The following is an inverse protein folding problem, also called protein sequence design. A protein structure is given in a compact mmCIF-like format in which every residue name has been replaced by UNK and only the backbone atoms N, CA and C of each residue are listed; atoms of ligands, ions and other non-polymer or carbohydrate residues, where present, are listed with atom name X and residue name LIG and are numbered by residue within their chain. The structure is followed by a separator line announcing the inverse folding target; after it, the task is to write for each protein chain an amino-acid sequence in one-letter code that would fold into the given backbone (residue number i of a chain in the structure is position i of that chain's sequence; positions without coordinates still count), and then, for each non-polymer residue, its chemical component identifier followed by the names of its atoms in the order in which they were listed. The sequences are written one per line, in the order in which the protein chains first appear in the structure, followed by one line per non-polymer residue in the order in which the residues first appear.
data_IF_977337802366
#
_entry.id   IF_977337802366
#
_cell.length_a   1.000
_cell.length_b   1.000
_cell.length_c   1.000
_cell.angle_alpha   90.00
_cell.angle_beta   90.00
_cell.angle_gamma   90.00
#
_symmetry.space_group_name_H-M   'P 1'
#
loop_
_entity.id
_entity.type
_entity.pdbx_description
1 polymer ?
#
# COMPACT_ATOMS: atom_id res chain seq x y z
N UNK A 1 -51.74 -15.05 -3.62
CA UNK A 1 -50.68 -15.09 -3.01
C UNK A 1 -50.16 -13.45 -3.10
N UNK A 2 -49.72 -12.48 -2.38
CA UNK A 2 -49.10 -11.27 -2.65
C UNK A 2 -48.27 -11.33 -3.08
N UNK A 3 -47.79 -11.07 -4.33
CA UNK A 3 -46.01 -10.63 -4.67
C UNK A 3 -45.49 -9.67 -3.97
N UNK A 4 -45.15 -9.59 -2.94
CA UNK A 4 -44.13 -8.67 -2.56
C UNK A 4 -43.23 -9.16 -3.42
N UNK A 5 -42.48 -7.05 -3.84
CA UNK A 5 -41.54 -7.22 -4.76
C UNK A 5 -40.49 -6.02 -3.99
N UNK A 6 -39.21 -6.45 -3.72
CA UNK A 6 -38.42 -5.57 -3.39
C UNK A 6 -38.49 -4.37 -4.34
N UNK A 7 -37.88 -3.11 -3.70
CA UNK A 7 -38.03 -1.50 -4.54
C UNK A 7 -36.87 -1.52 -4.87
N UNK A 8 -36.04 -0.60 -5.81
CA UNK A 8 -35.17 -1.04 -6.81
C UNK A 8 -33.84 -0.14 -5.65
N UNK A 9 -34.31 0.98 -5.16
CA UNK A 9 -33.57 1.91 -3.65
C UNK A 9 -33.04 0.22 -3.14
N UNK A 10 -33.68 -0.42 -2.32
CA UNK A 10 -33.13 -1.39 -1.26
C UNK A 10 -32.33 -2.54 -2.02
N UNK A 11 -32.67 -3.25 -3.29
CA UNK A 11 -31.86 -3.56 -4.02
C UNK A 11 -30.30 -2.94 -4.16
N UNK A 12 -30.28 -1.75 -4.61
CA UNK A 12 -28.79 -0.73 -4.64
C UNK A 12 -28.57 -1.14 -3.06
N UNK A 13 -29.31 -0.46 -1.84
CA UNK A 13 -28.87 -0.74 -0.84
C UNK A 13 -27.73 -2.40 -0.40
N UNK A 14 -28.32 -3.48 -0.65
CA UNK A 14 -28.24 -4.74 -0.53
C UNK A 14 -26.49 -4.91 -1.37
N UNK A 15 -26.43 -4.15 -2.45
CA UNK A 15 -25.55 -4.22 -3.68
C UNK A 15 -24.21 -3.58 -3.03
N UNK A 16 -24.55 -2.45 -1.98
CA UNK A 16 -23.47 -1.97 -1.69
C UNK A 16 -22.83 -2.11 -0.45
N UNK A 17 -23.74 -3.83 0.34
CA UNK A 17 -22.52 -4.11 1.10
C UNK A 17 -22.03 -5.63 0.52
N UNK A 18 -22.21 -5.78 -0.80
CA UNK A 18 -21.51 -6.94 -1.79
C UNK A 18 -20.64 -6.53 -1.40
N UNK A 19 -19.21 -7.69 -1.24
CA UNK A 19 -17.74 -7.56 -0.73
C UNK A 19 -16.83 -7.94 -2.71
N UNK A 20 -17.19 -8.62 -3.36
CA UNK A 20 -16.45 -8.94 -4.14
C UNK A 20 -17.73 -8.66 -5.46
N UNK A 21 -17.00 -8.90 -6.60
CA UNK A 21 -17.65 -8.68 -8.26
C UNK A 21 -18.13 -9.72 -8.21
N UNK A 22 -17.57 -10.71 -7.89
CA UNK A 22 -18.43 -12.48 -8.18
C UNK A 22 -19.76 -12.27 -7.10
N UNK A 23 -19.59 -11.69 -6.39
CA UNK A 23 -21.19 -12.00 -5.36
C UNK A 23 -22.19 -10.70 -6.05
N UNK A 24 -21.50 -9.61 -6.92
CA UNK A 24 -21.97 -8.48 -7.79
C UNK A 24 -22.74 -9.49 -9.03
N UNK A 25 -21.67 -10.42 -9.34
CA UNK A 25 -22.16 -11.17 -10.93
C UNK A 25 -23.38 -11.94 -10.21
N UNK A 26 -23.04 -12.92 -9.10
CA UNK A 26 -24.08 -13.76 -8.62
C UNK A 26 -25.63 -13.07 -8.53
N UNK A 27 -25.31 -11.71 -7.65
CA UNK A 27 -26.77 -10.95 -7.23
C UNK A 27 -27.45 -9.95 -8.71
N UNK A 28 -26.60 -9.89 -9.75
CA UNK A 28 -27.41 -9.97 -11.22
C UNK A 28 -27.83 -10.58 -11.66
N UNK A 29 -27.47 -12.34 -11.45
CA UNK A 29 -28.09 -13.69 -12.12
C UNK A 29 -29.37 -13.73 -11.30
N UNK A 30 -29.79 -13.32 -9.81
CA UNK A 30 -30.91 -13.55 -9.59
C UNK A 30 -32.13 -13.13 -10.06
N UNK A 31 -32.23 -11.85 -10.58
CA UNK A 31 -33.50 -11.31 -11.79
C UNK A 31 -33.52 -9.91 -12.22
N UNK A 32 -33.88 -10.12 -13.64
CA UNK A 32 -33.66 -8.65 -13.87
C UNK A 32 -33.37 -7.37 -13.27
N UNK A 33 -34.65 -7.38 -12.14
CA UNK A 33 -34.37 -5.71 -11.53
C UNK A 33 -33.20 -5.89 -10.66
N UNK A 34 -32.00 -6.98 -10.53
CA UNK A 34 -31.00 -6.86 -10.03
C UNK A 34 -30.30 -6.01 -10.88
N UNK A 35 -29.94 -6.60 -11.96
CA UNK A 35 -29.19 -6.41 -13.28
C UNK A 35 -29.38 -4.61 -13.66
N UNK A 36 -31.03 -4.48 -13.21
CA UNK A 36 -31.17 -2.77 -13.62
C UNK A 36 -30.61 -2.12 -12.88
N UNK A 37 -30.77 -2.91 -10.98
CA UNK A 37 -29.59 -2.02 -9.68
C UNK A 37 -28.35 -1.64 -10.50
N UNK A 38 -27.48 -3.05 -10.57
CA UNK A 38 -26.39 -2.27 -11.05
C UNK A 38 -26.17 -1.51 -12.21
N UNK A 39 -26.93 -1.93 -13.20
CA UNK A 39 -27.24 -0.76 -14.29
C UNK A 39 -27.15 0.62 -14.11
N UNK A 40 -27.95 0.94 -12.85
CA UNK A 40 -28.31 2.47 -12.83
C UNK A 40 -27.55 2.91 -11.30
N UNK A 41 -26.69 2.53 -10.56
CA UNK A 41 -26.12 3.11 -9.79
C UNK A 41 -25.04 3.81 -10.12
N UNK A 42 -24.67 4.88 -9.67
CA UNK A 42 -23.55 6.08 -10.03
C UNK A 42 -22.25 6.05 -9.63
N UNK A 43 -22.41 5.11 -7.99
CA UNK A 43 -21.17 4.50 -7.24
C UNK A 43 -20.73 3.47 -6.92
N UNK A 44 -19.51 3.04 -6.99
CA UNK A 44 -19.35 1.44 -6.72
C UNK A 44 -19.34 1.09 -5.17
N UNK A 45 -19.52 -0.26 -4.74
CA UNK A 45 -19.67 -0.39 -3.62
C UNK A 45 -18.04 -0.29 -2.97
N UNK A 46 -18.24 0.25 -2.14
CA UNK A 46 -17.19 0.54 -0.91
C UNK A 46 -15.80 -0.48 -0.88
N UNK A 47 -16.16 -1.54 -1.11
CA UNK A 47 -15.17 -2.67 -0.85
C UNK A 47 -14.23 -3.06 -2.22
N UNK A 48 -15.23 -2.85 -3.16
CA UNK A 48 -14.87 -3.67 -4.56
C UNK A 48 -13.21 -2.78 -4.69
N UNK A 49 -13.17 -1.16 -4.54
CA UNK A 49 -12.07 -0.68 -4.92
C UNK A 49 -10.90 -0.90 -4.29
N UNK A 50 -10.92 -2.04 -3.03
CA UNK A 50 -9.89 -2.30 -2.14
C UNK A 50 -9.13 -3.29 -2.97
N UNK A 51 -9.62 -4.04 -4.02
CA UNK A 51 -9.40 -5.82 -4.59
C UNK A 51 -9.53 -5.88 -5.84
N UNK A 52 -10.38 -4.63 -6.46
CA UNK A 52 -10.33 -4.79 -7.99
C UNK A 52 -10.01 -3.28 -8.48
N UNK A 53 -9.04 -3.19 -9.53
CA UNK A 53 -8.86 -2.21 -10.54
C UNK A 53 -10.36 -1.42 -11.21
N UNK A 54 -10.03 0.07 -11.08
CA UNK A 54 -10.87 1.02 -11.87
C UNK A 54 -11.74 0.25 -13.18
N UNK A 55 -10.63 -0.50 -14.24
CA UNK A 55 -11.32 -0.99 -15.22
C UNK A 55 -12.08 -2.26 -15.15
N UNK A 56 -11.49 -3.17 -14.03
CA UNK A 56 -12.66 -4.11 -13.41
C UNK A 56 -13.71 -3.68 -13.27
N UNK A 57 -13.83 -2.51 -12.30
CA UNK A 57 -15.06 -1.87 -11.54
C UNK A 57 -15.98 -1.20 -12.84
N UNK A 58 -15.25 -0.66 -13.89
CA UNK A 58 -15.84 0.20 -14.51
C UNK A 58 -16.49 -1.03 -15.94
N UNK A 59 -16.56 -2.19 -15.99
CA UNK A 59 -16.93 -3.35 -16.91
C UNK A 59 -18.24 -3.34 -15.97
N UNK A 60 -18.58 -3.46 -14.93
CA UNK A 60 -19.82 -4.11 -14.36
C UNK A 60 -20.72 -2.54 -13.94
N UNK A 61 -20.24 -1.96 -13.87
CA UNK A 61 -21.17 -0.13 -13.75
C UNK A 61 -20.86 0.64 -14.37
N UNK A 62 -21.38 0.80 -15.40
CA UNK A 62 -21.40 1.60 -16.95
C UNK A 62 -21.73 2.63 -16.48
N UNK A 63 -22.28 2.79 -15.76
CA UNK A 63 -23.01 4.92 -15.69
C UNK A 63 -22.35 5.48 -14.33
N UNK A 64 -21.03 4.84 -13.73
CA UNK A 64 -20.80 5.77 -12.57
C UNK A 64 -20.24 6.65 -13.14
N UNK A 65 -20.76 7.48 -11.99
CA UNK A 65 -20.37 8.92 -12.11
C UNK A 65 -19.43 9.73 -10.99
N UNK A 66 -19.27 8.58 -10.12
CA UNK A 66 -18.19 9.07 -8.57
C UNK A 66 -17.64 7.40 -8.69
N UNK A 67 -16.41 7.63 -8.63
CA UNK A 67 -15.47 6.41 -7.82
C UNK A 67 -15.19 6.64 -6.57
N UNK A 68 -15.52 5.81 -5.81
CA UNK A 68 -14.95 5.61 -4.13
C UNK A 68 -13.92 4.83 -4.21
N UNK A 69 -12.69 5.57 -4.27
CA UNK A 69 -11.51 5.01 -3.49
C UNK A 69 -11.27 4.27 -2.22
N UNK A 70 -12.18 3.38 -1.47
CA UNK A 70 -11.76 3.61 0.15
C UNK A 70 -10.36 3.26 0.25
N UNK A 71 -9.44 2.28 -0.40
CA UNK A 71 -8.18 2.16 -0.22
C UNK A 71 -7.60 1.67 -2.04
N UNK A 72 -6.69 2.63 -2.15
CA UNK A 72 -6.09 2.18 -3.65
C UNK A 72 -4.96 1.05 -3.75
N UNK A 73 -5.67 -0.51 -3.87
CA UNK A 73 -4.33 -1.12 -4.15
C UNK A 73 -3.24 -1.42 -5.37
N UNK A 74 -3.82 -0.36 -6.07
CA UNK A 74 -3.23 -0.37 -7.49
C UNK A 74 -3.02 1.48 -7.87
N UNK A 75 -2.45 1.78 -8.69
CA UNK A 75 -2.15 3.20 -8.92
C UNK A 75 -2.88 3.29 -9.72
N UNK A 76 -3.87 4.06 -10.20
CA UNK A 76 -4.65 4.23 -11.97
C UNK A 76 -3.87 4.82 -12.53
N UNK A 77 -4.37 4.43 -14.01
CA UNK A 77 -2.95 4.11 -14.78
C UNK A 77 -3.82 5.44 -15.96
N UNK A 78 -3.12 6.08 -16.56
CA UNK A 78 -3.52 7.18 -17.46
C UNK A 78 -4.22 7.36 -18.29
N UNK A 79 -4.40 5.96 -18.89
CA UNK A 79 -4.69 5.33 -20.23
C UNK A 79 -6.66 5.06 -19.68
N UNK A 80 -6.64 4.99 -18.05
CA UNK A 80 -7.96 4.73 -17.79
C UNK A 80 -8.56 6.24 -17.56
N UNK A 81 -7.79 7.36 -17.65
CA UNK A 81 -8.36 8.99 -17.28
C UNK A 81 -9.39 9.29 -17.79
N UNK A 82 -9.45 9.21 -18.72
CA UNK A 82 -10.68 9.35 -20.43
C UNK A 82 -12.07 8.88 -19.76
N UNK A 83 -11.84 7.57 -19.28
CA UNK A 83 -13.42 7.22 -18.83
C UNK A 83 -13.09 7.13 -17.57
N UNK A 84 -12.74 7.82 -16.54
CA UNK A 84 -12.40 7.60 -15.21
C UNK A 84 -13.54 9.01 -14.84
N UNK A 85 -14.70 8.37 -13.69
CA UNK A 85 -15.43 9.80 -13.13
C UNK A 85 -14.46 10.39 -11.95
N UNK A 86 -15.17 11.12 -11.55
CA UNK A 86 -15.22 11.72 -10.08
C UNK A 86 -14.58 11.36 -9.11
N UNK A 87 -13.41 11.30 -8.91
CA UNK A 87 -13.04 10.28 -7.52
C UNK A 87 -13.11 10.75 -6.35
N UNK A 88 -13.31 10.30 -5.19
CA UNK A 88 -13.27 9.66 -3.60
C UNK A 88 -12.16 8.67 -3.48
N UNK A 89 -11.42 9.58 -2.53
CA UNK A 89 -10.22 9.12 -1.99
C UNK A 89 -10.06 9.06 -0.35
N UNK A 90 -10.34 7.85 -0.27
CA UNK A 90 -10.43 7.35 1.53
C UNK A 90 -8.60 7.53 2.01
N UNK A 91 -7.96 6.25 1.11
CA UNK A 91 -6.56 6.18 1.51
C UNK A 91 -5.76 5.36 0.83
N UNK A 92 -4.41 5.89 1.03
CA UNK A 92 -3.43 5.72 -0.26
C UNK A 92 -2.56 4.61 0.60
N UNK A 93 -2.17 3.26 -0.48
CA UNK A 93 -1.34 2.75 -0.01
C UNK A 93 0.01 2.87 0.40
N UNK A 94 0.66 2.76 1.08
CA UNK A 94 2.40 2.84 1.51
C UNK A 94 3.05 2.57 0.51
N UNK A 95 2.67 1.72 -0.39
CA UNK A 95 3.74 1.00 -1.54
C UNK A 95 3.38 1.33 -2.29
N UNK A 96 2.20 2.33 -2.83
CA UNK A 96 1.87 2.29 -4.37
C UNK A 96 2.62 3.73 -4.60
N UNK A 97 2.89 4.06 -5.89
CA UNK A 97 3.57 5.60 -6.31
C UNK A 97 2.39 6.82 -5.91
N UNK A 98 3.42 7.57 -5.52
CA UNK A 98 2.59 8.96 -4.94
C UNK A 98 2.90 9.85 -5.62
N UNK A 99 3.79 9.88 -6.80
CA UNK A 99 3.73 10.76 -8.14
C UNK A 99 2.76 11.07 -9.16
N UNK A 100 1.50 10.30 -8.76
CA UNK A 100 0.15 10.53 -9.22
C UNK A 100 -0.25 11.49 -8.95
N UNK A 101 0.31 12.15 -7.62
CA UNK A 101 -1.16 13.53 -6.96
C UNK A 101 -0.19 14.43 -7.64
N UNK A 102 0.84 14.54 -8.37
CA UNK A 102 1.73 15.95 -8.65
C UNK A 102 0.67 15.69 -10.56
N UNK A 103 -0.24 15.07 -11.01
CA UNK A 103 -0.40 15.18 -12.01
C UNK A 103 -1.66 15.65 -12.60
N UNK A 104 -1.80 16.38 -13.80
CA UNK A 104 -3.11 17.29 -13.99
C UNK A 104 -4.08 16.26 -13.98
N UNK A 105 -4.01 15.37 -14.97
CA UNK A 105 -5.05 14.24 -15.60
C UNK A 105 -5.44 13.48 -14.23
N UNK A 106 -4.70 13.18 -12.77
CA UNK A 106 -5.30 12.59 -12.28
C UNK A 106 -6.00 13.80 -10.71
N UNK A 107 -5.54 14.47 -10.49
CA UNK A 107 -5.86 15.78 -9.76
C UNK A 107 -7.13 16.88 -9.96
N UNK A 108 -7.21 16.66 -11.38
CA UNK A 108 -9.03 16.95 -11.97
C UNK A 108 -9.64 16.35 -11.86
N UNK A 109 -9.96 14.55 -11.34
CA UNK A 109 -10.61 13.81 -11.30
C UNK A 109 -11.04 13.92 -9.84
N UNK A 110 -10.34 14.24 -8.87
CA UNK A 110 -10.23 14.26 -7.74
C UNK A 110 -11.26 15.18 -6.68
N UNK A 111 -11.91 14.65 -6.33
CA UNK A 111 -13.11 15.07 -5.30
C UNK A 111 -13.48 15.44 -4.04
N UNK A 112 -13.02 14.38 -3.33
CA UNK A 112 -12.06 14.05 -2.22
C UNK A 112 -11.20 13.61 -1.66
N UNK A 113 -10.19 14.20 -0.94
CA UNK A 113 -9.11 13.35 -0.49
C UNK A 113 -8.94 13.55 0.65
N UNK A 114 -8.02 12.35 1.30
CA UNK A 114 -6.88 12.54 2.61
C UNK A 114 -5.78 12.42 1.92
N UNK A 115 -5.05 13.19 2.74
CA UNK A 115 -3.92 13.27 2.38
C UNK A 115 -3.05 13.12 3.68
N UNK A 116 -2.26 12.03 3.75
CA UNK A 116 -1.54 11.34 4.78
C UNK A 116 0.34 11.89 4.48
N UNK A 117 1.01 11.68 5.69
CA UNK A 117 2.36 12.04 5.35
C UNK A 117 3.25 11.48 4.27
N UNK A 118 3.26 10.09 3.20
CA UNK A 118 3.47 9.64 2.20
C UNK A 118 3.60 10.65 0.88
N UNK A 119 2.19 11.48 0.84
CA UNK A 119 1.86 11.35 -0.32
C UNK A 119 2.24 13.36 -0.35
N UNK A 120 1.45 13.86 0.64
CA UNK A 120 1.78 15.12 1.12
C UNK A 120 2.79 16.62 -0.04
N UNK A 121 3.69 15.41 0.20
CA UNK A 121 4.49 16.42 -0.93
C UNK A 121 4.36 16.17 -2.30
N UNK A 122 3.93 15.12 -3.21
CA UNK A 122 3.53 14.91 -3.94
C UNK A 122 2.00 15.86 -4.49
N UNK A 123 0.78 15.85 -4.12
CA UNK A 123 -0.11 16.62 -3.38
C UNK A 123 0.29 18.00 -3.74
N UNK A 124 1.52 18.53 -2.49
CA UNK A 124 1.22 20.37 -2.50
C UNK A 124 2.16 20.33 -4.10
N UNK A 125 3.04 19.79 -4.83
CA UNK A 125 3.74 19.52 -6.05
C UNK A 125 2.56 20.08 -7.58
N UNK A 126 1.17 19.16 -7.16
CA UNK A 126 -0.04 19.23 -7.98
C UNK A 126 -0.68 20.08 -7.48
N UNK A 127 -1.12 21.06 -6.31
CA UNK A 127 -2.15 21.62 -5.87
C UNK A 127 -2.81 22.58 -7.11
N UNK A 128 -2.35 22.88 -7.72
CA UNK A 128 -3.30 24.03 -8.44
C UNK A 128 -3.72 23.42 -9.82
N UNK A 129 -3.69 21.75 -10.00
CA UNK A 129 -4.07 20.81 -10.71
C UNK A 129 -6.03 20.26 -9.81
N UNK A 130 -5.87 20.71 -8.94
CA UNK A 130 -6.86 20.20 -7.96
C UNK A 130 -8.31 21.04 -8.29
N UNK A 131 -8.60 21.01 -9.54
CA UNK A 131 -9.91 21.95 -9.95
C UNK A 131 -11.26 21.41 -9.48
N UNK A 132 -11.75 20.40 -9.13
CA UNK A 132 -12.97 19.79 -8.89
C UNK A 132 -12.74 19.43 -7.14
N UNK A 133 -11.42 19.32 -6.53
CA UNK A 133 -11.27 19.11 -4.75
C UNK A 133 -12.22 19.69 -3.72
N UNK A 134 -13.33 19.44 -3.46
CA UNK A 134 -14.37 20.05 -2.68
C UNK A 134 -14.30 19.70 -1.33
N UNK A 135 -13.53 18.42 -0.78
CA UNK A 135 -13.36 17.96 0.59
C UNK A 135 -12.17 17.74 0.50
N UNK A 136 -11.65 18.26 1.54
CA UNK A 136 -9.99 17.60 1.85
C UNK A 136 -9.23 17.40 3.28
N UNK A 137 -8.94 16.35 3.63
CA UNK A 137 -8.32 15.82 4.71
C UNK A 137 -6.74 15.65 4.97
N UNK A 138 -6.46 16.27 5.64
CA UNK A 138 -5.02 16.55 5.26
C UNK A 138 -4.26 16.40 7.13
N UNK A 139 -3.31 15.61 7.14
CA UNK A 139 -2.14 15.53 8.24
C UNK A 139 -1.15 16.52 8.51
N UNK A 140 -0.84 17.36 8.75
CA UNK A 140 -0.36 18.38 8.96
C UNK A 140 0.93 18.40 10.37
N UNK A 141 2.50 18.41 10.00
CA UNK A 141 3.18 18.32 11.26
C UNK A 141 4.37 19.73 11.28
N UNK A 142 4.72 20.26 12.12
CA UNK A 142 5.26 21.58 12.16
C UNK A 142 6.16 21.94 10.84
N UNK A 143 7.12 20.90 10.41
CA UNK A 143 7.98 20.90 9.48
C UNK A 143 7.07 21.16 7.99
N UNK A 144 6.24 21.42 8.41
CA UNK A 144 4.96 21.49 6.66
C UNK A 144 4.33 22.68 6.79
N UNK A 145 4.67 23.56 8.03
CA UNK A 145 4.04 24.87 8.23
C UNK A 145 3.66 25.79 6.47
N UNK A 146 4.43 25.97 5.71
CA UNK A 146 4.17 26.22 4.89
C UNK A 146 3.28 25.84 3.84
N UNK A 147 2.82 24.75 3.78
CA UNK A 147 1.62 24.18 3.37
C UNK A 147 0.25 24.61 3.47
N UNK A 148 0.10 25.37 4.60
CA UNK A 148 -0.93 26.15 5.23
C UNK A 148 -2.03 27.10 4.56
N UNK A 149 -0.54 27.87 3.81
CA UNK A 149 -1.16 28.51 2.77
C UNK A 149 -1.50 28.24 1.51
N UNK A 150 -0.98 27.45 1.22
CA UNK A 150 -1.51 26.86 -0.41
C UNK A 150 -2.90 25.85 -0.19
N UNK A 151 -3.16 25.44 0.64
CA UNK A 151 -4.20 24.27 0.59
C UNK A 151 -5.46 25.61 1.28
N UNK A 152 -5.67 26.49 2.25
CA UNK A 152 -6.44 27.63 2.00
C UNK A 152 -7.05 28.27 0.80
N UNK A 153 -6.44 28.53 -0.02
CA UNK A 153 -6.01 29.12 -0.95
C UNK A 153 -7.36 28.54 -2.23
N UNK A 154 -7.14 27.05 -2.36
CA UNK A 154 -7.85 26.17 -3.66
C UNK A 154 -9.31 26.41 -3.35
N UNK A 155 -9.72 27.14 -4.26
CA UNK A 155 -10.98 28.03 -4.22
C UNK A 155 -12.16 26.42 -4.60
N UNK A 156 -11.81 25.63 -5.11
CA UNK A 156 -12.87 24.87 -4.83
C UNK A 156 -13.30 23.91 -3.93
N UNK A 157 -12.54 24.58 -2.60
CA UNK A 157 -12.71 23.90 -1.06
C UNK A 157 -13.95 24.27 -0.26
N UNK A 158 -14.90 23.34 -0.22
CA UNK A 158 -16.18 23.36 0.64
C UNK A 158 -15.92 23.12 1.98
N UNK A 159 -14.85 21.82 1.86
CA UNK A 159 -14.37 21.50 3.51
C UNK A 159 -13.25 21.48 3.69
N UNK A 160 -12.65 21.65 4.92
CA UNK A 160 -11.08 20.96 4.97
C UNK A 160 -10.96 20.65 6.53
N UNK A 161 -10.35 19.86 6.72
CA UNK A 161 -10.13 18.78 7.89
C UNK A 161 -8.41 18.82 8.09
N UNK A 162 -8.07 19.82 8.75
CA UNK A 162 -6.57 19.54 9.21
C UNK A 162 -6.33 18.97 10.76
N UNK A 163 -5.92 18.01 10.51
CA UNK A 163 -5.01 16.91 11.95
C UNK A 163 -3.67 17.72 11.75
N UNK A 164 -3.38 18.24 13.39
CA UNK A 164 -2.22 18.47 13.40
C UNK A 164 -1.95 18.30 15.09
N UNK A 165 -0.64 18.17 15.49
CA UNK A 165 -0.10 17.88 16.74
C UNK A 165 0.41 19.33 17.18
N UNK A 166 0.76 20.13 16.07
CA UNK A 166 1.20 21.57 16.82
C UNK A 166 -0.02 22.65 17.07
N UNK A 167 -0.57 23.18 17.82
CA UNK A 167 -1.19 24.66 17.71
C UNK A 167 -0.91 25.90 17.12
N UNK A 168 -0.13 26.20 16.85
CA UNK A 168 0.44 27.34 15.81
C UNK A 168 0.29 27.03 14.45
N UNK A 169 -0.18 25.38 13.71
CA UNK A 169 -0.23 25.26 12.45
C UNK A 169 -1.63 25.76 12.24
N UNK A 170 -2.81 25.39 13.51
CA UNK A 170 -3.75 25.26 13.87
C UNK A 170 -4.20 26.59 13.53
N UNK A 171 -3.67 27.26 14.49
CA UNK A 171 -3.66 28.89 14.62
C UNK A 171 -3.70 29.70 12.82
N UNK A 172 -2.71 28.89 12.65
CA UNK A 172 -2.70 29.63 11.50
C UNK A 172 -3.17 29.25 10.44
N UNK A 173 -3.61 28.20 10.52
CA UNK A 173 -4.53 27.99 8.97
C UNK A 173 -5.95 28.68 9.78
N UNK A 174 -6.44 28.44 10.77
CA UNK A 174 -7.53 29.57 11.42
C UNK A 174 -7.60 31.29 10.79
N UNK A 175 -6.03 31.50 11.30
CA UNK A 175 -5.95 33.43 10.74
C UNK A 175 -5.68 33.46 8.97
N UNK A 176 -4.70 32.51 8.45
CA UNK A 176 -5.23 32.65 7.10
C UNK A 176 -6.86 31.91 6.09
N UNK A 177 -7.43 31.15 6.91
CA UNK A 177 -9.11 31.29 6.41
C UNK A 177 -9.26 32.31 6.77
N UNK A 178 -9.74 32.84 7.44
CA UNK A 178 -10.07 34.31 7.65
C UNK A 178 -9.85 35.37 6.69
N UNK A 179 -8.36 35.48 6.54
CA UNK A 179 -8.00 36.54 5.67
C UNK A 179 -8.94 36.31 4.44
N UNK A 180 -8.67 35.48 4.18
CA UNK A 180 -9.28 35.28 2.50
C UNK A 180 -11.08 35.30 2.11
N UNK A 181 -11.56 35.15 3.64
CA UNK A 181 -12.91 35.55 3.55
C UNK A 181 -13.60 34.14 2.67
N UNK A 182 -12.98 32.95 3.47
CA UNK A 182 -13.09 31.84 2.70
C UNK A 182 -14.72 31.03 3.68
N UNK A 183 -15.63 30.73 2.37
CA UNK A 183 -17.11 30.38 2.81
C UNK A 183 -16.94 28.61 3.19
N UNK A 184 -15.75 27.91 3.03
CA UNK A 184 -15.91 26.81 3.56
C UNK A 184 -16.12 26.20 4.47
N UNK A 185 -16.03 25.24 5.22
CA UNK A 185 -16.20 24.88 6.36
C UNK A 185 -14.56 24.61 6.67
N UNK A 186 -14.19 25.06 7.90
CA UNK A 186 -12.90 24.55 8.52
C UNK A 186 -13.08 23.94 9.46
N UNK A 187 -12.38 23.12 9.96
CA UNK A 187 -12.21 22.21 10.90
C UNK A 187 -10.52 21.70 11.31
N UNK A 188 -10.65 22.19 12.56
CA UNK A 188 -8.80 22.05 13.38
C UNK A 188 -9.22 20.99 14.36
N UNK A 189 -8.32 20.06 14.20
CA UNK A 189 -8.54 19.36 14.93
C UNK A 189 -7.02 18.71 15.62
N UNK A 190 -6.67 18.97 16.76
CA UNK A 190 -5.49 18.97 17.58
C UNK A 190 -5.16 17.46 17.95
N UNK A 191 -4.25 16.71 17.34
CA UNK A 191 -3.86 15.21 17.40
C UNK A 191 -2.98 15.17 19.15
N UNK A 192 -2.88 14.33 19.77
CA UNK A 192 -2.06 14.22 20.81
C UNK A 192 -1.91 15.65 21.68
N UNK A 193 -2.31 15.47 22.91
CA UNK A 193 -2.21 16.13 24.01
C UNK A 193 -0.05 16.22 24.54
N UNK A 194 0.53 16.36 23.27
CA UNK A 194 1.98 16.74 24.02
C UNK A 194 1.90 17.79 25.26
N UNK A 195 2.28 17.99 26.62
CA UNK A 195 2.04 18.82 27.76
C UNK A 195 3.29 19.78 27.49
N UNK A 196 4.06 19.64 25.93
CA UNK A 196 5.47 20.38 25.25
C UNK A 196 5.01 21.39 24.60
N UNK A 197 5.31 22.29 25.06
CA UNK A 197 5.81 23.78 24.48
C UNK A 197 3.95 24.08 23.23
N UNK A 198 3.16 24.35 23.88
CA UNK A 198 1.74 25.73 23.58
C UNK A 198 2.71 27.08 24.15
N UNK A 199 3.57 27.40 23.54
CA UNK A 199 4.52 28.34 23.97
C UNK A 199 3.56 29.69 22.79
N UNK A 200 2.55 30.03 22.37
CA UNK A 200 2.21 30.52 21.80
C UNK A 200 0.84 31.23 22.03
N UNK A 201 0.81 32.27 22.70
CA UNK A 201 -0.42 33.34 23.07
C UNK A 201 -1.67 33.05 21.67
N UNK A 202 -1.50 32.13 20.74
CA UNK A 202 -2.26 31.55 19.67
C UNK A 202 -3.46 31.45 20.30
N UNK A 203 -4.60 32.17 19.76
CA UNK A 203 -6.09 31.62 20.64
C UNK A 203 -6.57 31.50 19.19
N UNK A 204 -7.45 29.96 19.25
CA UNK A 204 -8.28 29.75 17.96
C UNK A 204 -9.69 30.31 18.45
N UNK A 205 -10.25 31.25 18.04
CA UNK A 205 -11.37 31.89 17.82
C UNK A 205 -12.56 30.56 17.47
N UNK A 206 -13.49 30.69 18.71
CA UNK A 206 -14.45 29.64 18.62
C UNK A 206 -15.87 30.42 17.66
N UNK A 207 -15.90 31.71 17.66
CA UNK A 207 -16.94 32.24 17.23
C UNK A 207 -17.31 32.75 15.86
N UNK A 208 -16.33 32.02 15.15
CA UNK A 208 -16.44 32.15 13.64
C UNK A 208 -17.24 30.97 13.45
N UNK A 209 -18.39 31.02 12.67
CA UNK A 209 -18.85 29.97 12.24
C UNK A 209 -19.06 28.45 11.73
N UNK A 210 -18.38 28.96 10.78
CA UNK A 210 -17.18 27.95 9.78
C UNK A 210 -16.36 27.39 9.95
N UNK A 211 -15.71 27.79 11.59
CA UNK A 211 -14.65 27.52 12.12
C UNK A 211 -14.99 26.37 13.61
N UNK A 212 -14.58 25.23 13.12
CA UNK A 212 -14.85 24.15 14.35
C UNK A 212 -13.55 23.62 14.69
N UNK A 213 -13.22 23.62 15.96
CA UNK A 213 -12.14 23.33 16.79
C UNK A 213 -12.35 22.20 17.72
N UNK A 214 -11.52 20.93 17.70
CA UNK A 214 -11.25 19.90 18.52
C UNK A 214 -10.53 19.62 19.13
N UNK A 215 -10.29 19.24 20.71
CA UNK A 215 -8.90 18.83 21.00
C UNK A 215 -8.90 17.91 21.93
N UNK A 216 -8.07 16.81 22.14
CA UNK A 216 -8.05 15.51 22.90
C UNK A 216 -7.53 14.98 22.54
N UNK A 217 -7.52 13.68 22.97
CA UNK A 217 -6.92 12.53 22.44
C UNK A 217 -7.76 11.84 21.32
N UNK A 218 -7.61 12.68 20.71
CA UNK A 218 -8.11 12.20 19.49
C UNK A 218 -7.02 11.92 18.51
N UNK A 219 -7.54 10.40 18.26
CA UNK A 219 -6.59 10.00 17.03
C UNK A 219 -7.26 10.10 16.00
N UNK A 220 -6.02 10.53 14.29
CA UNK A 220 -7.10 11.16 13.34
C UNK A 220 -7.93 9.92 13.18
N UNK A 221 -9.27 10.29 13.06
CA UNK A 221 -10.07 8.73 12.53
C UNK A 221 -9.71 8.10 11.54
N UNK A 222 -9.48 6.79 11.85
CA UNK A 222 -9.46 6.22 10.39
C UNK A 222 -10.77 5.68 9.84
N UNK A 223 -11.34 7.00 8.92
CA UNK A 223 -12.46 7.55 8.84
C UNK A 223 -13.21 5.89 8.09
N UNK A 224 -14.67 5.64 9.71
CA UNK A 224 -15.00 4.35 9.62
C UNK A 224 -15.84 4.65 8.05
N UNK A 225 -16.11 5.65 7.50
CA UNK A 225 -17.08 5.30 6.78
C UNK A 225 -16.39 5.19 5.08
N UNK A 226 -15.20 5.33 5.42
CA UNK A 226 -14.10 5.03 3.76
C UNK A 226 -12.85 3.80 4.08
N UNK A 227 -12.70 3.41 5.06
CA UNK A 227 -12.49 2.46 5.92
C UNK A 227 -13.02 1.35 5.83
N UNK A 228 -12.95 0.49 4.92
CA UNK A 228 -13.13 -1.14 5.50
C UNK A 228 -12.03 -1.43 5.28
N UNK A 229 -11.80 -2.39 6.71
CA UNK A 229 -10.53 -2.68 7.28
C UNK A 229 -9.61 -3.58 6.27
N UNK A 230 -8.19 -2.65 5.68
CA UNK A 230 -7.83 -3.62 5.24
C UNK A 230 -7.07 -4.95 6.02
N UNK A 231 -6.94 -6.19 5.14
CA UNK A 231 -5.70 -7.06 6.09
C UNK A 231 -4.48 -6.69 5.88
N UNK A 232 -4.00 -6.36 6.51
CA UNK A 232 -2.56 -6.72 6.42
C UNK A 232 -2.14 -7.84 7.43
N UNK A 233 -1.21 -8.89 6.75
CA UNK A 233 -1.03 -10.26 7.23
C UNK A 233 0.13 -10.32 7.57
N UNK A 234 0.75 -10.48 8.57
CA UNK A 234 2.32 -11.14 8.71
C UNK A 234 1.59 -12.63 8.81
N UNK A 235 2.61 -13.52 8.18
CA UNK A 235 2.80 -14.40 8.68
C UNK A 235 4.21 -14.69 9.53
N UNK A 236 3.82 -15.35 10.47
CA UNK A 236 4.83 -15.65 12.03
C UNK A 236 5.06 -17.15 11.84
N UNK A 237 6.23 -17.21 11.86
CA UNK A 237 6.85 -18.68 11.88
C UNK A 237 7.40 -18.81 13.10
N UNK A 238 7.29 -19.18 14.32
CA UNK A 238 7.84 -19.92 16.00
C UNK A 238 7.76 -21.22 15.71
N UNK A 239 8.36 -21.81 16.07
CA UNK A 239 8.86 -23.37 16.57
C UNK A 239 8.00 -24.15 15.60
N UNK A 240 8.36 -23.88 14.38
CA UNK A 240 7.44 -24.98 13.24
C UNK A 240 5.97 -24.57 13.36
N UNK A 241 5.37 -23.79 13.73
CA UNK A 241 4.08 -22.92 13.73
C UNK A 241 4.16 -22.08 12.42
N UNK A 242 3.28 -22.00 11.61
CA UNK A 242 2.82 -21.03 10.41
C UNK A 242 1.28 -20.34 11.63
N UNK A 243 1.76 -19.17 11.89
CA UNK A 243 0.68 -18.22 12.25
C UNK A 243 -0.06 -16.77 11.28
N UNK A 244 -0.57 -17.29 10.39
CA UNK A 244 -1.04 -16.09 9.71
C UNK A 244 -1.56 -14.86 10.83
N UNK A 245 -1.17 -13.53 11.03
CA UNK A 245 -2.09 -12.41 11.74
C UNK A 245 -2.68 -11.59 10.82
N UNK A 246 -3.68 -11.50 10.90
CA UNK A 246 -4.23 -9.99 10.46
C UNK A 246 -4.23 -9.13 11.66
N UNK A 247 -3.47 -8.36 11.17
CA UNK A 247 -3.71 -7.19 12.04
C UNK A 247 -4.54 -6.41 12.35
N UNK A 248 -5.88 -6.83 11.78
CA UNK A 248 -7.60 -5.84 11.43
C UNK A 248 -8.09 -6.99 11.52
N UNK A 249 -8.23 -8.29 11.23
CA UNK A 249 -9.24 -8.96 12.54
C UNK A 249 -8.43 -10.52 12.91
N UNK A 250 -9.36 -10.48 14.21
CA UNK A 250 -8.75 -11.67 14.87
C UNK A 250 -9.09 -13.09 14.18
N UNK A 251 -10.47 -12.87 13.74
CA UNK A 251 -11.32 -14.21 13.02
C UNK A 251 -10.48 -14.49 11.79
N UNK A 252 -9.58 -14.17 11.14
CA UNK A 252 -8.73 -14.26 10.15
C UNK A 252 -7.20 -14.72 10.23
N UNK A 253 -7.09 -14.40 11.69
CA UNK A 253 -5.72 -15.18 12.70
C UNK A 253 -6.19 -16.39 12.26
N UNK A 254 -4.79 -17.53 11.98
CA UNK A 254 -4.99 -18.84 11.89
C UNK A 254 -3.58 -19.51 12.06
N UNK A 255 -3.46 -20.47 12.98
CA UNK A 255 -2.20 -21.16 12.98
C UNK A 255 -2.24 -22.16 12.42
N UNK A 256 -3.04 -22.40 11.49
CA UNK A 256 -3.16 -23.48 10.44
C UNK A 256 -2.56 -22.70 8.99
N UNK A 257 -1.84 -23.86 8.71
CA UNK A 257 -1.39 -23.59 7.49
C UNK A 257 -2.06 -24.03 6.46
N UNK A 258 -3.20 -24.73 6.39
CA UNK A 258 -4.39 -25.06 5.07
C UNK A 258 -4.95 -23.88 5.23
N UNK A 259 -5.57 -23.42 6.74
CA UNK A 259 -6.22 -22.44 6.46
C UNK A 259 -5.78 -20.71 5.76
N UNK A 260 -4.27 -20.57 6.35
CA UNK A 260 -3.79 -19.37 5.67
C UNK A 260 -3.78 -19.51 4.21
N UNK A 261 -3.52 -20.79 3.54
CA UNK A 261 -3.73 -21.11 1.84
C UNK A 261 -4.89 -20.66 1.41
N UNK A 262 -5.91 -21.38 2.59
CA UNK A 262 -7.36 -20.85 1.72
C UNK A 262 -7.67 -19.20 2.13
N UNK A 263 -7.20 -19.02 2.91
CA UNK A 263 -7.65 -17.52 3.60
C UNK A 263 -6.81 -16.47 2.02
N UNK A 264 -5.66 -17.20 1.55
CA UNK A 264 -4.54 -15.93 0.62
C UNK A 264 -5.59 -16.65 -0.43
N UNK A 265 -5.96 -17.64 -0.86
CA UNK A 265 -6.47 -17.56 -1.93
C UNK A 265 -7.50 -16.98 -2.39
N UNK A 266 -8.52 -17.18 -1.01
CA UNK A 266 -10.04 -16.88 -1.40
C UNK A 266 -10.30 -15.48 -1.35
N UNK A 267 -8.78 -14.77 -0.74
CA UNK A 267 -9.36 -12.99 -1.19
C UNK A 267 -7.93 -12.94 -1.77
N UNK A 268 -7.81 -13.49 -2.88
CA UNK A 268 -6.88 -13.35 -4.41
C UNK A 268 -5.29 -12.63 -3.16
N UNK A 269 -4.69 -12.68 -2.13
CA UNK A 269 -3.77 -11.39 -1.49
C UNK A 269 -2.81 -12.30 -2.50
N UNK A 270 -2.19 -10.78 -3.29
CA UNK A 270 -0.99 -10.77 -3.93
C UNK A 270 0.07 -10.36 -3.42
N UNK A 271 0.18 -9.94 -2.16
CA UNK A 271 0.86 -9.83 -1.49
C UNK A 271 1.06 -10.11 0.04
N UNK A 272 2.19 -10.24 0.30
CA UNK A 272 2.73 -11.10 1.91
C UNK A 272 3.81 -10.50 2.55
N UNK A 273 3.76 -9.96 3.68
CA UNK A 273 4.54 -9.60 4.31
C UNK A 273 4.93 -11.16 5.55
N UNK A 274 6.65 -11.17 5.83
CA UNK A 274 6.97 -12.44 6.66
C UNK A 274 7.89 -12.00 7.96
N UNK A 275 7.48 -12.52 8.67
CA UNK A 275 8.65 -12.15 9.94
C UNK A 275 8.73 -13.34 10.28
N UNK A 276 10.63 -13.38 10.30
CA UNK A 276 10.23 -15.12 11.07
C UNK A 276 11.44 -14.52 12.83
N UNK A 277 10.88 -15.14 13.62
CA UNK A 277 12.12 -15.02 14.85
C UNK A 277 12.54 -15.86 15.24
N UNK A 278 13.69 -16.91 14.39
CA UNK A 278 14.28 -18.07 14.68
C UNK A 278 15.16 -18.25 13.33
N UNK A 279 16.08 -19.31 14.07
CA UNK A 279 17.06 -20.05 13.10
C UNK A 279 16.53 -21.75 12.81
N UNK A 280 15.46 -21.99 11.32
CA UNK A 280 15.11 -23.25 11.81
C UNK A 280 15.92 -24.09 10.61
N UNK A 281 16.21 -25.39 11.15
CA UNK A 281 16.94 -26.44 9.69
C UNK A 281 16.16 -26.83 8.75
N UNK A 282 14.74 -26.73 9.14
CA UNK A 282 13.40 -27.10 8.06
C UNK A 282 13.08 -26.03 6.93
N UNK A 283 13.04 -26.52 5.77
CA UNK A 283 12.53 -25.86 5.18
C UNK A 283 10.94 -25.10 4.83
N UNK A 284 11.07 -23.65 4.42
CA UNK A 284 9.48 -23.16 4.77
C UNK A 284 9.34 -22.78 3.02
N UNK A 285 8.09 -24.31 2.55
CA UNK A 285 7.84 -24.24 1.69
C UNK A 285 6.72 -23.15 1.71
N UNK A 286 6.53 -21.98 0.15
CA UNK A 286 5.86 -21.19 0.47
C UNK A 286 5.09 -21.24 -1.20
N UNK A 287 5.17 -22.11 -1.89
CA UNK A 287 4.58 -22.57 -3.20
C UNK A 287 3.26 -22.56 -3.22
N UNK A 288 2.35 -22.93 -2.47
CA UNK A 288 0.70 -23.20 -2.12
C UNK A 288 0.51 -21.84 -2.47
N UNK A 289 1.02 -20.51 -2.35
CA UNK A 289 0.21 -19.46 -2.25
C UNK A 289 0.63 -18.62 -3.85
N UNK A 290 -0.21 -19.59 -4.48
CA UNK A 290 -0.16 -19.49 -6.33
C UNK A 290 -0.94 -17.85 -6.24
N UNK A 291 -1.42 -17.33 -5.79
CA UNK A 291 -1.84 -15.79 -6.21
C UNK A 291 -0.97 -14.68 -5.34
N UNK A 292 -0.21 -14.66 -4.99
CA UNK A 292 0.64 -14.44 -4.49
C UNK A 292 1.91 -13.83 -5.25
N UNK A 293 2.28 -12.72 -5.79
CA UNK A 293 2.94 -11.61 -6.65
C UNK A 293 4.14 -10.97 -6.03
N UNK A 294 4.31 -10.83 -4.53
CA UNK A 294 5.39 -10.12 -4.17
C UNK A 294 5.29 -10.42 -2.96
N UNK A 295 6.31 -10.63 -2.05
CA UNK A 295 7.13 -11.29 -1.02
C UNK A 295 7.74 -10.47 -0.38
N UNK A 296 7.77 -9.67 0.65
CA UNK A 296 8.49 -9.10 2.22
C UNK A 296 8.89 -9.32 2.44
N UNK A 297 10.55 -9.68 3.11
CA UNK A 297 10.69 -10.58 3.86
C UNK A 297 11.61 -9.58 5.51
N UNK A 298 11.45 -9.85 6.46
CA UNK A 298 11.85 -8.89 7.50
C UNK A 298 12.42 -10.40 8.44
N UNK A 299 13.73 -9.92 8.83
CA UNK A 299 14.83 -10.49 9.90
C UNK A 299 14.36 -11.92 9.28
N UNK A 300 14.55 -12.23 8.10
CA UNK A 300 14.22 -14.23 8.12
C UNK A 300 15.46 -15.25 8.04
N UNK A 301 15.79 -16.24 8.72
CA UNK A 301 17.04 -16.82 8.51
C UNK A 301 16.43 -18.38 7.91
N UNK A 302 16.34 -18.51 6.85
CA UNK A 302 15.47 -19.63 6.49
C UNK A 302 15.77 -20.31 4.89
N UNK A 303 15.67 -21.61 4.99
CA UNK A 303 15.81 -21.69 3.81
C UNK A 303 13.94 -21.65 3.13
N UNK A 304 14.02 -21.18 2.25
CA UNK A 304 13.03 -20.52 1.45
C UNK A 304 12.56 -21.44 0.18
N UNK A 305 11.04 -21.87 -0.16
CA UNK A 305 10.75 -22.15 -1.49
C UNK A 305 9.47 -21.13 -1.97
N UNK A 306 9.86 -19.91 -2.70
CA UNK A 306 9.05 -19.26 -2.90
C UNK A 306 7.74 -19.59 -4.49
N UNK A 307 6.62 -18.89 -4.09
CA UNK A 307 5.51 -19.18 -4.72
C UNK A 307 6.22 -18.78 -6.56
N UNK A 308 5.74 -19.71 -7.19
CA UNK A 308 6.22 -19.42 -9.03
C UNK A 308 5.49 -18.27 -9.51
N UNK A 309 4.38 -17.72 -8.63
CA UNK A 309 3.28 -16.52 -9.41
C UNK A 309 4.64 -15.21 -8.84
N UNK A 310 5.63 -15.31 -8.07
CA UNK A 310 5.79 -14.32 -7.52
C UNK A 310 6.97 -13.62 -8.38
N UNK A 311 7.11 -12.26 -8.51
CA UNK A 311 7.78 -11.44 -9.22
C UNK A 311 8.51 -10.90 -8.81
N UNK A 312 8.35 -10.18 -7.52
CA UNK A 312 9.18 -9.24 -6.40
C UNK A 312 9.32 -9.61 -5.05
N UNK A 313 10.21 -9.32 -4.88
CA UNK A 313 11.19 -9.69 -3.95
C UNK A 313 11.51 -8.73 -2.88
N UNK A 314 11.23 -8.65 -1.74
CA UNK A 314 11.85 -7.03 -0.88
C UNK A 314 12.57 -8.11 0.40
N UNK A 315 13.55 -7.56 0.88
CA UNK A 315 14.33 -8.34 1.96
C UNK A 315 14.84 -6.93 2.63
N UNK A 316 14.72 -7.33 4.19
CA UNK A 316 15.43 -6.01 5.28
C UNK A 316 15.98 -7.54 6.11
N UNK A 317 17.31 -7.32 6.56
CA UNK A 317 18.04 -8.26 7.97
C UNK A 317 18.26 -9.56 7.23
N UNK A 318 17.89 -10.35 5.85
CA UNK A 318 17.37 -11.64 6.02
C UNK A 318 18.47 -12.45 5.99
N UNK A 319 19.04 -13.61 6.00
CA UNK A 319 19.50 -14.88 5.71
C UNK A 319 19.36 -15.82 5.05
N UNK A 320 18.79 -15.85 3.73
CA UNK A 320 18.18 -16.77 3.00
C UNK A 320 18.69 -17.73 2.16
N UNK A 321 18.43 -19.08 2.09
CA UNK A 321 18.57 -19.72 1.21
C UNK A 321 17.08 -20.17 0.44
N UNK A 322 17.16 -19.97 -1.07
CA UNK A 322 16.49 -20.47 -1.86
C UNK A 322 16.79 -21.97 -2.51
N UNK A 323 15.74 -22.74 -2.30
CA UNK A 323 15.75 -24.10 -2.41
C UNK A 323 14.67 -24.37 -3.78
N UNK A 324 15.82 -24.46 -5.26
CA UNK A 324 15.46 -24.65 -6.66
C UNK A 324 14.08 -24.61 -6.99
N UNK A 325 13.44 -23.35 -7.14
CA UNK A 325 12.51 -22.93 -7.71
C UNK A 325 12.57 -22.04 -8.90
N UNK A 326 12.25 -22.15 -10.05
CA UNK A 326 12.57 -22.06 -11.59
C UNK A 326 11.32 -20.75 -11.24
N UNK A 327 10.95 -19.62 -10.32
CA UNK A 327 10.44 -18.58 -10.41
C UNK A 327 11.42 -17.59 -10.82
N UNK A 328 10.64 -17.11 -12.17
CA UNK A 328 10.68 -15.80 -12.90
C UNK A 328 10.63 -14.42 -12.50
N UNK A 329 11.71 -13.84 -11.19
CA UNK A 329 11.78 -12.51 -10.76
C UNK A 329 12.15 -11.18 -11.69
N UNK A 330 10.91 -10.44 -11.37
CA UNK A 330 11.53 -9.21 -11.93
C UNK A 330 11.97 -7.89 -10.99
N UNK A 331 11.87 -8.23 -9.70
CA UNK A 331 12.48 -7.47 -8.84
C UNK A 331 13.24 -8.26 -7.40
N UNK A 332 14.45 -7.42 -7.21
CA UNK A 332 14.54 -8.03 -5.87
C UNK A 332 15.69 -6.86 -5.57
N UNK A 333 14.89 -6.73 -3.98
CA UNK A 333 15.65 -5.41 -3.56
C UNK A 333 15.76 -5.99 -2.24
N UNK A 334 17.32 -5.76 -1.24
CA UNK A 334 17.51 -5.90 0.02
C UNK A 334 18.15 -4.39 0.50
N UNK A 335 18.00 -4.61 2.20
CA UNK A 335 18.63 -4.02 2.91
C UNK A 335 19.38 -4.14 3.59
N UNK A 336 20.36 -4.17 4.30
CA UNK A 336 20.76 -4.05 5.76
C UNK A 336 21.34 -5.30 6.15
N UNK A 337 22.40 -5.85 6.19
CA UNK A 337 22.36 -7.46 6.65
C UNK A 337 21.99 -8.46 5.58
N UNK A 338 21.35 -8.28 4.64
CA UNK A 338 21.26 -9.28 3.98
C UNK A 338 21.89 -10.54 3.76
N UNK A 339 21.92 -11.58 3.47
CA UNK A 339 22.62 -12.52 2.38
C UNK A 339 22.11 -13.77 1.78
N UNK A 340 21.56 -13.55 0.95
CA UNK A 340 21.40 -14.94 0.15
C UNK A 340 21.71 -15.62 -0.68
N UNK A 341 21.70 -16.98 -0.58
CA UNK A 341 22.26 -18.06 -1.51
C UNK A 341 20.92 -19.20 -2.25
N UNK A 342 21.53 -20.15 -2.65
CA UNK A 342 20.04 -21.12 -3.12
C UNK A 342 20.51 -20.63 -5.20
N UNK A 343 19.34 -21.30 -5.37
CA UNK A 343 19.47 -21.14 -6.75
C UNK A 343 17.57 -20.63 -7.28
N UNK A 344 17.63 -19.55 -8.52
CA UNK A 344 17.00 -19.03 -8.16
C UNK A 344 16.82 -18.60 -10.19
N UNK A 345 16.31 -18.89 -10.54
CA UNK A 345 15.92 -18.14 -12.36
C UNK A 345 15.77 -16.27 -12.25
N UNK A 346 16.57 -15.59 -12.91
CA UNK A 346 16.69 -14.88 -13.10
C UNK A 346 16.33 -13.68 -14.32
N UNK A 347 16.55 -14.54 -15.36
CA UNK A 347 16.30 -14.04 -17.02
C UNK A 347 15.57 -13.19 -17.15
N UNK A 348 13.98 -13.15 -16.06
CA UNK A 348 13.60 -11.78 -16.08
C UNK A 348 13.51 -10.67 -15.14
N UNK A 349 14.85 -10.90 -15.13
CA UNK A 349 15.26 -9.51 -13.75
C UNK A 349 15.39 -8.01 -13.99
N UNK A 350 14.90 -7.31 -14.16
CA UNK A 350 15.32 -5.85 -14.29
C UNK A 350 15.62 -5.05 -13.20
N UNK A 351 15.27 -5.60 -12.17
CA UNK A 351 16.12 -4.61 -10.61
C UNK A 351 16.56 -5.52 -9.55
N UNK A 352 18.18 -5.18 -9.27
CA UNK A 352 18.44 -5.62 -8.54
C UNK A 352 19.37 -4.58 -7.49
N UNK A 353 18.65 -4.55 -6.19
CA UNK A 353 19.43 -3.41 -5.41
C UNK A 353 19.76 -3.76 -4.32
N UNK A 354 21.08 -3.95 -3.37
CA UNK A 354 21.07 -3.88 -2.69
C UNK A 354 22.25 -3.10 -1.74
N UNK A 355 21.18 -2.24 -0.68
CA UNK A 355 22.12 -1.63 -0.02
C UNK A 355 23.44 -2.23 0.98
N UNK A 356 24.27 -2.22 0.96
CA UNK A 356 25.51 -2.30 1.74
C UNK A 356 25.76 -3.91 2.43
N UNK A 357 25.25 -4.68 1.81
CA UNK A 357 25.59 -6.08 2.43
C UNK A 357 26.32 -6.92 1.48
N UNK A 358 27.02 -8.19 2.54
CA UNK A 358 27.75 -9.40 1.67
C UNK A 358 26.51 -9.95 1.32
N UNK A 359 26.73 -10.31 -0.48
CA UNK A 359 25.52 -11.40 -0.95
C UNK A 359 26.92 -12.39 -1.68
N UNK A 360 25.95 -13.62 -1.38
CA UNK A 360 27.16 -14.71 -1.26
C UNK A 360 25.92 -15.80 -2.22
N UNK A 361 25.99 -14.79 -3.65
CA UNK A 361 24.71 -15.83 -4.09
C UNK A 361 25.69 -16.31 -5.32
N UNK A 362 24.89 -17.98 -6.00
CA UNK A 362 24.92 -18.58 -6.81
C UNK A 362 23.33 -18.24 -7.82
N UNK A 363 23.33 -18.66 -9.04
CA UNK A 363 22.05 -18.79 -10.03
C UNK A 363 22.00 -19.37 -11.40
N UNK A 364 21.07 -19.64 -11.85
CA UNK A 364 20.99 -20.84 -13.03
C UNK A 364 20.66 -19.49 -14.15
N UNK A 365 21.55 -19.27 -15.16
CA UNK A 365 21.30 -18.67 -16.21
C UNK A 365 21.35 -19.69 -17.71
N UNK A 366 20.59 -19.74 -18.04
CA UNK A 366 20.52 -20.56 -19.43
C UNK A 366 20.74 -22.19 -19.11
N UNK A 367 19.72 -22.52 -17.87
CA UNK A 367 20.22 -24.09 -17.59
C UNK A 367 21.65 -24.51 -16.94
N UNK A 368 22.30 -23.27 -16.81
CA UNK A 368 23.94 -23.66 -16.15
C UNK A 368 24.31 -22.84 -14.59
N UNK A 369 24.50 -23.67 -13.60
CA UNK A 369 25.02 -22.89 -12.47
C UNK A 369 25.98 -21.99 -12.38
N UNK A 370 25.92 -20.60 -12.93
CA UNK A 370 26.87 -19.54 -12.44
C UNK A 370 27.05 -19.24 -10.69
N UNK A 371 28.56 -19.52 -10.67
CA UNK A 371 28.95 -18.74 -9.11
C UNK A 371 29.32 -17.44 -9.58
N UNK A 372 28.76 -16.37 -9.58
CA UNK A 372 29.55 -15.52 -10.01
C UNK A 372 29.78 -14.39 -8.57
N UNK A 373 30.80 -14.05 -8.24
CA UNK A 373 31.60 -13.18 -7.94
C UNK A 373 31.40 -11.70 -8.83
N UNK A 374 30.45 -10.92 -8.38
CA UNK A 374 29.58 -10.16 -9.74
C UNK A 374 30.51 -9.36 -10.54
N UNK A 375 30.24 -10.22 -11.54
CA UNK A 375 31.19 -9.17 -12.57
C UNK A 375 29.97 -8.68 -13.89
N UNK A 376 29.62 -7.63 -13.78
CA UNK A 376 29.61 -6.28 -14.87
C UNK A 376 28.90 -6.68 -15.85
N UNK A 377 27.79 -7.29 -16.31
CA UNK A 377 27.04 -7.33 -17.27
C UNK A 377 26.02 -7.21 -17.43
N UNK A 378 25.10 -6.87 -16.36
CA UNK A 378 23.52 -6.00 -15.96
C UNK A 378 23.73 -4.81 -16.52
N UNK A 379 23.18 -4.14 -17.45
CA UNK A 379 23.09 -2.77 -17.48
C UNK A 379 22.29 -2.25 -15.72
N UNK A 380 23.09 -2.24 -14.48
CA UNK A 380 22.44 -1.73 -13.51
C UNK A 380 23.04 -0.60 -13.21
N UNK A 381 22.38 0.34 -12.85
CA UNK A 381 22.93 1.96 -12.42
C UNK A 381 23.16 1.92 -10.98
N UNK A 382 24.61 1.48 -10.73
CA UNK A 382 25.44 0.83 -9.63
C UNK A 382 25.92 2.43 -9.35
N UNK A 383 25.42 2.73 -8.43
CA UNK A 383 25.92 4.06 -7.10
C UNK A 383 26.96 3.15 -5.93
N UNK A 384 28.00 2.72 -6.29
CA UNK A 384 29.19 2.16 -5.32
C UNK A 384 28.91 2.23 -3.95
N UNK A 385 30.52 1.43 -3.59
CA UNK A 385 30.47 0.90 -2.24
C UNK A 385 29.84 -0.41 -2.09
N UNK A 386 30.37 -1.70 -2.91
CA UNK A 386 30.61 -2.74 -2.74
C UNK A 386 32.28 -3.87 -2.54
N UNK A 387 32.25 -3.80 -1.43
CA UNK A 387 33.68 -4.54 -1.27
C UNK A 387 33.58 -6.28 -1.54
N UNK A 388 34.32 -6.68 -2.21
CA UNK A 388 34.45 -7.80 -2.71
C UNK A 388 35.48 -8.68 -2.14
N UNK A 389 35.28 -9.78 -1.37
CA UNK A 389 36.53 -10.77 -1.15
C UNK A 389 36.96 -11.45 -1.66
N UNK A 390 37.94 -11.67 -2.31
CA UNK A 390 38.39 -12.61 -3.68
C UNK A 390 38.25 -14.07 -2.82
N UNK A 391 38.07 -15.20 -3.66
CA UNK A 391 38.47 -16.51 -3.13
C UNK A 391 39.58 -17.29 -2.54
N UNK A 392 39.24 -17.95 -1.23
CA UNK A 392 40.76 -18.35 -0.53
C UNK A 392 40.96 -19.70 -1.01
N UNK A 393 42.16 -19.25 -1.48
CA UNK A 393 42.66 -20.64 -2.23
C UNK A 393 44.06 -21.42 -1.24
N UNK A 394 43.72 -21.93 -0.69
CA UNK A 394 44.64 -23.05 -0.12
C UNK A 394 44.29 -24.32 -0.12
N UNK A 395 44.72 -25.22 -1.12
CA UNK A 395 44.98 -26.36 -1.28
C UNK A 395 45.69 -27.40 -0.25
N UNK A 396 45.31 -27.65 0.89
CA UNK A 396 46.27 -29.06 1.64
C UNK A 396 47.07 -30.06 0.34
N UNK A 397 48.04 -29.89 0.04
CA UNK A 397 48.86 -30.75 -0.22
C UNK A 397 50.23 -29.69 -1.10
N UNK A 398 51.68 -29.79 -0.46
CA UNK A 398 52.57 -29.93 -1.06
C UNK A 398 53.21 -29.23 -0.08
N UNK A 399 53.48 -29.66 1.25
CA UNK A 399 54.77 -29.26 1.98
C UNK A 399 55.60 -30.75 1.67
N UNK A 400 56.64 -31.28 0.67
CA UNK A 400 57.76 -31.58 0.60
C UNK A 400 58.53 -31.29 -0.54
N UNK A 401 59.95 -31.22 -0.03
CA UNK A 401 61.11 -30.74 -0.92
C UNK A 401 61.41 -29.72 -0.91
N UNK A 402 62.14 -28.85 -0.49
CA UNK A 402 63.71 -28.03 -0.98
C UNK A 402 64.07 -27.49 0.75
N UNK A 403 65.07 -28.49 0.54
CA UNK A 403 66.06 -28.10 1.52
C UNK A 403 67.54 -29.44 1.32
N UNK A 404 68.04 -28.94 0.15
CA UNK A 404 69.46 -28.96 -0.15
C UNK A 404 69.70 -28.28 -1.05
#
# INVERSE_FOLDING_TARGET
MRVVRLENVFLKNVLFYLETLDDVCNFNQINKKCGEAIATVFINPFKLSQFYTFSQINKIFPVLQTYYCAKSFCTPKMIEARNMPLMEIGAWDKGLPTTVFSTKWFAEKVRKVRITQPIIHSFIKGINNYTNLIHLTIEIEYKQVSIVEKIVEIKSLQKIIIYSNSFYILSLAQRKFISIQSKAQLYLIKTKNQPRYDLSNDKIDKTYPNIHFYSGNIEVPKDEYLNVSQYSFTINTKNKGFSLISHESSLLNTDSLKQTASIIEKYEISKLFFCHQGRTSVETDLSMFMNVTEISLDKVKNKLTLPFSVKRLNMKQCKVCFVNNGVRLKEIRGSKGCSVSGEICIDDLKVFSFDSSRIDMSWIEYGKTKRVGIDIRLDVFVLNNTYLSGPSSLSDEEKQSTNH
#
